data_IF_593092543784
#
_entry.id   IF_593092543784
#
_cell.length_a   1.000
_cell.length_b   1.000
_cell.length_c   1.000
_cell.angle_alpha   90.00
_cell.angle_beta   90.00
_cell.angle_gamma   90.00
#
_symmetry.space_group_name_H-M   'P 1'
#
loop_
_entity.id
_entity.type
_entity.pdbx_description
1 polymer ?
#
# COMPACT_ATOMS: atom_id res chain seq x y z
N UNK A 1 10.43 70.94 9.69
CA UNK A 1 10.81 69.72 9.79
C UNK A 1 9.52 68.84 9.54
N UNK A 2 9.27 68.12 8.71
CA UNK A 2 8.60 67.10 8.71
C UNK A 2 8.57 65.57 8.45
N UNK A 3 8.94 65.05 9.76
CA UNK A 3 8.77 63.75 10.14
C UNK A 3 8.30 62.76 9.22
N UNK A 4 9.31 61.85 8.02
CA UNK A 4 8.87 60.85 7.53
C UNK A 4 9.01 59.93 8.53
N UNK A 5 7.63 59.51 9.17
CA UNK A 5 7.54 58.38 9.82
C UNK A 5 7.77 57.23 8.66
N UNK A 6 8.67 56.75 8.78
CA UNK A 6 8.95 55.07 8.36
C UNK A 6 7.38 54.44 8.53
N UNK A 7 7.27 53.96 8.12
CA UNK A 7 5.78 52.68 8.43
C UNK A 7 6.40 51.98 8.04
N UNK A 8 6.48 50.77 9.12
CA UNK A 8 7.04 48.91 8.86
C UNK A 8 6.16 49.20 7.79
N UNK A 9 6.71 48.49 6.76
CA UNK A 9 5.89 47.96 5.70
C UNK A 9 5.44 46.60 5.73
N UNK A 10 4.36 46.02 5.50
CA UNK A 10 3.91 44.91 6.41
C UNK A 10 4.89 43.43 5.64
N UNK A 11 4.50 42.53 5.59
CA UNK A 11 5.16 41.55 4.67
C UNK A 11 4.69 42.05 3.34
N UNK A 12 5.63 41.45 2.39
CA UNK A 12 5.00 41.06 0.87
C UNK A 12 4.74 40.54 0.29
N UNK A 13 3.65 40.22 -0.33
CA UNK A 13 3.32 39.27 -1.50
C UNK A 13 3.97 38.03 -1.03
N UNK A 14 5.62 38.33 -1.86
CA UNK A 14 6.05 37.31 -2.29
C UNK A 14 6.44 36.12 -0.40
N UNK A 15 6.99 37.34 0.50
CA UNK A 15 7.18 36.46 2.17
C UNK A 15 5.58 35.67 2.06
N UNK A 16 4.57 36.16 1.72
CA UNK A 16 3.26 35.50 2.08
C UNK A 16 2.73 33.74 1.74
N UNK A 17 2.85 34.35 0.51
CA UNK A 17 3.08 32.76 -0.60
C UNK A 17 3.97 31.99 -0.22
N UNK A 18 5.54 32.25 0.13
CA UNK A 18 6.58 31.53 0.95
C UNK A 18 6.03 30.94 1.97
N UNK A 19 5.93 31.91 2.96
CA UNK A 19 5.58 31.62 4.02
C UNK A 19 3.92 30.72 4.15
N UNK A 20 2.83 31.02 3.28
CA UNK A 20 1.79 29.92 3.09
C UNK A 20 2.23 28.93 2.53
N UNK A 21 3.57 28.50 1.76
CA UNK A 21 3.40 26.88 0.76
C UNK A 21 4.27 26.08 2.07
N UNK A 22 5.27 27.26 2.80
CA UNK A 22 5.63 26.18 3.84
C UNK A 22 5.38 25.48 4.86
N UNK A 23 4.00 26.21 5.40
CA UNK A 23 2.81 25.70 6.49
C UNK A 23 1.57 24.76 5.63
N UNK A 24 1.85 24.55 3.92
CA UNK A 24 0.82 24.03 3.67
C UNK A 24 1.07 22.14 3.81
N UNK A 25 0.21 21.88 3.89
CA UNK A 25 -0.17 20.58 4.13
C UNK A 25 0.63 19.84 5.56
N UNK A 26 0.44 20.81 6.70
CA UNK A 26 0.71 21.06 7.97
C UNK A 26 0.19 19.34 8.56
N UNK A 27 0.62 19.13 9.22
CA UNK A 27 0.50 17.81 10.38
C UNK A 27 0.97 17.47 11.60
N UNK A 28 0.21 16.89 12.87
CA UNK A 28 0.47 16.70 14.04
C UNK A 28 0.24 17.67 14.80
N UNK A 29 -0.89 18.54 14.61
CA UNK A 29 -1.35 19.46 15.25
C UNK A 29 -2.58 18.68 16.66
N UNK A 30 -2.61 19.56 17.25
CA UNK A 30 -3.84 19.46 18.44
C UNK A 30 -5.36 19.19 17.90
N UNK A 31 -5.43 19.95 17.16
CA UNK A 31 -6.72 19.90 16.71
C UNK A 31 -7.35 19.00 15.34
N UNK A 32 -8.85 18.82 15.30
CA UNK A 32 -9.12 17.65 14.29
C UNK A 32 -8.69 18.02 12.91
N UNK A 33 -8.82 17.61 12.10
CA UNK A 33 -9.05 17.57 10.73
C UNK A 33 -9.65 16.84 9.73
N UNK A 34 -10.84 17.03 9.27
CA UNK A 34 -11.15 16.52 8.82
C UNK A 34 -12.46 15.84 9.66
N UNK A 35 -12.69 16.02 10.88
CA UNK A 35 -13.27 14.97 12.22
C UNK A 35 -11.86 14.24 12.29
N UNK A 36 -11.20 13.82 12.46
CA UNK A 36 -10.02 12.52 12.28
C UNK A 36 -8.99 13.50 13.50
N UNK A 37 -7.87 12.87 14.43
CA UNK A 37 -6.80 13.44 14.54
C UNK A 37 -5.42 13.20 13.58
N UNK A 38 -4.88 14.55 13.58
CA UNK A 38 -3.66 14.46 12.69
C UNK A 38 -2.15 14.25 13.23
N UNK A 39 -2.08 13.40 12.47
CA UNK A 39 -0.80 12.26 12.97
C UNK A 39 -0.13 12.91 12.46
N UNK A 40 1.39 12.56 13.10
CA UNK A 40 2.94 12.79 12.64
C UNK A 40 3.21 11.88 11.64
N UNK A 41 4.28 12.07 10.73
CA UNK A 41 5.17 10.75 9.87
C UNK A 41 4.75 9.87 10.79
N UNK A 42 6.02 9.94 12.46
CA UNK A 42 6.30 8.52 13.54
C UNK A 42 4.80 8.06 13.79
N UNK A 43 3.63 8.74 14.05
CA UNK A 43 2.61 8.36 14.74
C UNK A 43 1.81 7.58 13.81
N UNK A 44 2.03 7.87 11.87
CA UNK A 44 1.15 7.25 11.15
C UNK A 44 1.81 5.80 10.75
N UNK A 45 3.31 5.78 10.70
CA UNK A 45 4.23 4.60 10.89
C UNK A 45 4.22 3.54 12.15
N UNK A 46 3.81 4.25 13.42
CA UNK A 46 3.25 2.92 14.74
C UNK A 46 2.15 2.30 13.98
N UNK A 47 0.97 3.35 13.73
CA UNK A 47 -0.37 2.77 13.45
C UNK A 47 -0.38 1.75 12.15
N UNK A 48 0.53 1.95 10.99
CA UNK A 48 0.19 1.41 10.08
C UNK A 48 1.32 -0.03 10.64
N UNK A 49 1.91 0.15 11.38
CA UNK A 49 2.87 -1.76 12.14
C UNK A 49 2.36 -1.80 13.50
N UNK A 50 1.05 -1.98 13.43
CA UNK A 50 0.35 -1.90 14.93
C UNK A 50 -0.14 -3.34 14.94
N UNK A 51 0.14 -4.27 13.71
CA UNK A 51 -0.23 -5.59 14.01
C UNK A 51 1.20 -6.64 14.45
N UNK A 52 2.76 -5.69 14.46
CA UNK A 52 3.88 -6.21 14.89
C UNK A 52 4.36 -7.42 14.17
N UNK A 53 3.68 -7.53 12.44
CA UNK A 53 4.22 -9.00 11.73
C UNK A 53 5.73 -8.57 11.33
N UNK A 54 6.37 -9.09 10.95
CA UNK A 54 7.70 -9.02 10.15
C UNK A 54 8.20 -10.40 9.73
N UNK A 55 9.18 -10.12 8.97
CA UNK A 55 9.75 -11.07 8.73
C UNK A 55 10.82 -11.08 9.77
N UNK A 56 11.79 -12.40 9.75
CA UNK A 56 12.87 -12.28 10.86
C UNK A 56 14.29 -12.52 10.21
N UNK A 57 15.42 -12.00 9.79
CA UNK A 57 16.55 -12.36 9.45
C UNK A 57 16.89 -13.56 9.27
N UNK A 58 17.59 -14.37 8.72
CA UNK A 58 18.41 -15.41 8.78
C UNK A 58 19.44 -15.00 9.94
N UNK A 59 20.15 -16.08 10.58
CA UNK A 59 20.97 -15.86 11.84
C UNK A 59 22.45 -15.03 11.21
N UNK A 60 22.94 -13.64 11.62
CA UNK A 60 23.69 -13.48 10.85
C UNK A 60 23.86 -12.48 9.98
N UNK A 61 22.55 -12.46 9.41
CA UNK A 61 22.22 -11.41 7.75
C UNK A 61 22.22 -10.02 8.61
N UNK A 62 22.71 -9.21 8.45
CA UNK A 62 22.62 -7.55 8.08
C UNK A 62 21.50 -7.13 7.29
N UNK A 63 21.36 -7.62 6.39
CA UNK A 63 20.14 -6.94 5.52
C UNK A 63 19.04 -8.28 5.07
N UNK A 64 17.71 -8.15 5.03
CA UNK A 64 16.98 -9.51 4.94
C UNK A 64 16.81 -9.91 3.43
N UNK A 65 16.88 -10.95 3.26
CA UNK A 65 16.63 -11.34 2.05
C UNK A 65 15.62 -12.28 1.49
N UNK A 66 14.75 -11.72 0.99
CA UNK A 66 13.28 -12.66 0.34
C UNK A 66 13.35 -13.24 -1.38
N UNK A 67 13.37 -14.17 -1.44
CA UNK A 67 13.11 -14.73 -2.94
C UNK A 67 11.64 -14.21 -3.13
N UNK A 68 11.67 -14.37 -4.59
CA UNK A 68 10.08 -13.85 -5.19
C UNK A 68 9.58 -15.18 -6.71
N UNK A 69 8.65 -15.86 -6.39
CA UNK A 69 8.14 -16.31 -7.72
C UNK A 69 7.12 -16.16 -8.55
N UNK A 70 6.83 -16.19 -9.48
CA UNK A 70 5.35 -16.00 -9.95
C UNK A 70 4.85 -17.36 -10.09
N UNK A 71 3.49 -17.87 -9.79
CA UNK A 71 3.06 -19.20 -9.60
C UNK A 71 2.83 -19.72 -10.96
N UNK A 72 3.08 -20.92 -11.45
CA UNK A 72 2.63 -21.50 -12.57
C UNK A 72 1.45 -22.24 -12.87
N UNK A 73 0.68 -22.67 -11.52
CA UNK A 73 0.10 -23.75 -10.96
C UNK A 73 -0.98 -22.99 -9.93
N UNK A 74 -2.40 -23.71 -9.50
CA UNK A 74 -2.56 -23.47 -8.51
C UNK A 74 -1.83 -24.00 -7.09
N UNK A 75 -1.62 -23.41 -5.97
CA UNK A 75 -1.04 -23.79 -4.56
C UNK A 75 -2.30 -24.74 -3.88
N UNK A 76 -1.62 -25.15 -2.61
CA UNK A 76 -2.72 -25.94 -1.90
C UNK A 76 -3.90 -24.53 -1.45
N UNK A 77 -3.66 -23.57 -0.90
CA UNK A 77 -4.51 -22.28 -0.54
C UNK A 77 -5.22 -22.38 -1.47
N UNK A 78 -4.84 -21.84 -2.78
CA UNK A 78 -5.85 -22.26 -4.31
C UNK A 78 -6.95 -23.16 -4.70
N UNK A 79 -6.28 -24.04 -4.35
CA UNK A 79 -7.54 -25.68 -4.44
C UNK A 79 -8.69 -25.54 -3.23
N UNK A 80 -8.25 -25.10 -2.17
CA UNK A 80 -8.57 -25.41 -0.63
C UNK A 80 -8.85 -24.18 0.20
N UNK A 81 -8.96 -23.43 0.14
CA UNK A 81 -9.23 -21.86 0.54
C UNK A 81 -9.64 -21.85 1.82
N UNK A 82 -10.94 -22.57 1.89
CA UNK A 82 -11.72 -22.41 3.37
C UNK A 82 -10.97 -23.32 4.79
N UNK A 83 -9.42 -24.24 3.82
CA UNK A 83 -9.10 -24.92 5.27
C UNK A 83 -7.99 -23.90 5.91
N UNK A 84 -7.96 -22.62 5.22
CA UNK A 84 -7.08 -21.97 5.59
C UNK A 84 -7.67 -20.41 5.87
N UNK A 85 -8.58 -19.74 5.48
CA UNK A 85 -9.21 -18.81 5.71
C UNK A 85 -11.28 -19.27 5.52
N UNK A 86 -11.59 -19.00 6.66
CA UNK A 86 -13.15 -18.98 6.86
C UNK A 86 -13.75 -18.51 5.73
N UNK A 87 -13.73 -17.37 5.24
CA UNK A 87 -14.82 -16.31 4.17
C UNK A 87 -14.55 -16.96 2.97
N UNK A 88 -13.15 -17.69 2.63
CA UNK A 88 -12.79 -18.06 0.94
C UNK A 88 -13.04 -19.08 0.75
N UNK A 89 -14.51 -19.88 -0.31
CA UNK A 89 -14.67 -21.04 -0.61
C UNK A 89 -14.16 -21.21 -1.89
N UNK A 90 -13.68 -20.32 -2.75
CA UNK A 90 -13.60 -20.95 -3.92
C UNK A 90 -12.54 -18.97 -4.62
N UNK A 91 -12.00 -19.26 -4.98
CA UNK A 91 -10.70 -18.34 -5.76
C UNK A 91 -11.31 -18.25 -7.20
N UNK A 92 -11.98 -19.20 -7.67
CA UNK A 92 -12.19 -19.15 -9.44
C UNK A 92 -11.73 -20.12 -9.79
N UNK A 93 -10.71 -19.38 -11.14
CA UNK A 93 -9.58 -19.88 -12.25
C UNK A 93 -8.54 -19.10 -12.03
N UNK A 94 -7.58 -19.93 -11.62
CA UNK A 94 -6.36 -19.71 -11.72
C UNK A 94 -5.48 -18.93 -13.12
N UNK A 95 -4.88 -17.83 -13.25
CA UNK A 95 -4.17 -17.71 -14.37
C UNK A 95 -2.39 -17.48 -13.60
N UNK A 96 -1.64 -18.00 -13.98
CA UNK A 96 -0.41 -17.10 -13.72
C UNK A 96 0.11 -15.33 -14.53
N UNK A 97 1.17 -14.71 -13.68
CA UNK A 97 0.90 -13.55 -14.14
C UNK A 97 1.56 -13.72 -15.59
N UNK A 98 1.02 -12.53 -16.53
CA UNK A 98 1.21 -12.26 -17.38
C UNK A 98 2.60 -11.43 -17.57
N UNK A 99 3.99 -11.26 -18.78
CA UNK A 99 5.18 -10.86 -18.82
C UNK A 99 4.83 -9.43 -18.34
N UNK A 100 4.03 -8.69 -18.54
CA UNK A 100 3.54 -7.25 -17.87
C UNK A 100 3.24 -7.14 -16.65
N UNK A 101 2.62 -8.24 -16.03
CA UNK A 101 2.47 -8.01 -14.39
C UNK A 101 3.85 -8.83 -13.96
N UNK A 102 4.21 -9.39 -14.38
CA UNK A 102 5.97 -9.51 -13.92
C UNK A 102 6.89 -8.75 -13.87
N UNK A 103 6.67 -8.05 -14.84
CA UNK A 103 7.83 -6.75 -15.00
C UNK A 103 7.74 -5.76 -14.22
N UNK A 104 5.90 -5.77 -14.04
CA UNK A 104 5.97 -4.23 -12.98
C UNK A 104 5.98 -5.07 -11.61
N UNK A 105 5.43 -6.05 -11.23
CA UNK A 105 5.94 -6.67 -9.65
C UNK A 105 7.58 -6.77 -9.12
N UNK A 106 8.35 -6.48 -10.44
CA UNK A 106 10.11 -6.42 -10.09
C UNK A 106 9.72 -5.04 -9.76
N UNK A 107 9.20 -4.25 -10.56
CA UNK A 107 9.51 -2.70 -10.12
C UNK A 107 8.50 -2.25 -9.11
N UNK A 108 7.62 -2.89 -8.44
CA UNK A 108 7.47 -2.94 -6.84
C UNK A 108 7.68 -2.94 -6.06
N UNK A 109 8.46 -4.40 -5.92
CA UNK A 109 9.54 -5.39 -5.64
C UNK A 109 10.75 -4.17 -4.89
N UNK A 110 11.49 -3.29 -6.49
CA UNK A 110 12.76 -2.52 -6.33
C UNK A 110 12.03 -1.72 -5.54
N UNK A 111 10.99 -0.80 -5.65
CA UNK A 111 10.60 0.60 -5.17
C UNK A 111 10.36 0.02 -3.57
N UNK A 112 10.31 -0.94 -3.09
CA UNK A 112 10.82 -1.04 -1.51
C UNK A 112 11.77 -1.06 -1.23
N UNK A 113 12.44 -2.41 -2.14
CA UNK A 113 14.29 -2.58 -1.59
C UNK A 113 14.53 -0.96 -1.67
N UNK A 114 14.36 -0.15 -2.23
CA UNK A 114 15.33 0.78 -2.63
C UNK A 114 15.35 2.05 -1.05
N UNK A 115 14.33 1.80 -0.34
CA UNK A 115 14.28 2.60 0.71
C UNK A 115 14.11 2.08 2.24
N UNK A 116 14.74 0.13 2.05
CA UNK A 116 14.28 -0.16 3.28
C UNK A 116 15.96 -1.87 2.92
N UNK A 117 16.56 -2.29 4.01
CA UNK A 117 17.72 -3.30 3.95
C UNK A 117 16.81 -4.43 3.49
N UNK A 118 16.47 -4.74 2.32
CA UNK A 118 15.84 -5.73 1.90
C UNK A 118 16.55 -5.92 0.54
N UNK A 119 16.83 -7.15 0.11
CA UNK A 119 17.27 -8.06 -1.11
C UNK A 119 16.17 -8.76 -1.47
N UNK A 120 15.86 -8.64 -2.64
CA UNK A 120 14.95 -9.20 -3.68
C UNK A 120 16.00 -10.27 -4.35
N UNK A 121 15.82 -11.28 -4.33
CA UNK A 121 15.82 -11.85 -4.93
C UNK A 121 15.15 -12.89 -6.36
N UNK A 122 15.44 -13.18 -7.34
CA UNK A 122 14.32 -13.89 -8.47
C UNK A 122 14.70 -15.22 -8.35
N UNK A 123 14.08 -16.37 -8.04
CA UNK A 123 13.42 -17.16 -7.96
C UNK A 123 12.46 -18.24 -9.33
N UNK A 124 12.11 -17.45 -10.20
CA UNK A 124 11.68 -17.40 -11.64
C UNK A 124 9.71 -17.57 -11.37
N UNK A 125 9.84 -19.14 -12.08
CA UNK A 125 8.95 -19.28 -12.03
C UNK A 125 8.17 -20.62 -11.27
N UNK A 126 7.47 -20.79 -10.59
CA UNK A 126 7.22 -22.13 -9.69
C UNK A 126 6.35 -21.23 -8.47
N UNK A 127 6.61 -22.07 -7.59
CA UNK A 127 5.74 -21.88 -6.12
C UNK A 127 7.07 -21.80 -4.88
N UNK A 128 8.67 -22.28 -5.31
CA UNK A 128 9.66 -22.02 -4.08
C UNK A 128 10.13 -20.39 -3.84
N UNK A 129 9.43 -19.76 -4.28
CA UNK A 129 9.88 -18.16 -3.39
C UNK A 129 9.76 -17.60 -2.15
N UNK A 130 9.70 -17.27 -1.58
CA UNK A 130 9.55 -16.63 0.34
C UNK A 130 7.92 -15.63 -0.41
N UNK A 131 8.37 -14.76 -1.51
CA UNK A 131 7.09 -14.33 -1.80
C UNK A 131 6.56 -14.77 -2.91
N UNK A 132 4.94 -15.20 -2.94
CA UNK A 132 4.76 -15.58 -4.51
C UNK A 132 3.52 -14.94 -4.97
N UNK A 133 3.47 -14.71 -6.48
CA UNK A 133 2.50 -13.99 -7.21
C UNK A 133 1.61 -14.85 -8.10
N UNK A 134 -0.05 -14.77 -7.77
CA UNK A 134 -0.87 -15.46 -8.34
C UNK A 134 -2.05 -14.42 -9.43
N UNK A 135 -3.02 -14.97 -10.10
CA UNK A 135 -4.00 -14.57 -10.59
C UNK A 135 -5.34 -15.25 -9.89
N UNK A 136 -6.41 -14.58 -9.49
CA UNK A 136 -7.68 -15.77 -9.46
C UNK A 136 -8.89 -14.64 -9.83
N UNK A 137 -9.96 -15.36 -10.25
CA UNK A 137 -11.51 -14.90 -10.96
C UNK A 137 -12.71 -14.76 -10.20
N UNK A 138 -12.52 -15.20 -8.99
CA UNK A 138 -14.13 -15.19 -8.27
C UNK A 138 -13.79 -14.50 -7.46
N UNK A 139 -13.83 -13.05 -7.01
CA UNK A 139 -13.93 -11.84 -6.11
C UNK A 139 -14.50 -12.59 -4.76
N UNK A 140 -13.75 -11.77 -3.64
CA UNK A 140 -13.69 -11.93 -2.38
C UNK A 140 -14.07 -10.87 -1.77
N UNK A 141 -14.28 -9.52 -2.26
CA UNK A 141 -14.76 -8.45 -1.76
C UNK A 141 -13.73 -7.50 -2.51
N UNK A 142 -12.85 -7.77 -2.64
CA UNK A 142 -11.48 -6.79 -3.13
C UNK A 142 -10.98 -7.34 -4.73
N UNK A 143 -9.81 -6.00 -4.96
CA UNK A 143 -8.91 -6.00 -5.85
C UNK A 143 -8.25 -6.87 -6.24
N UNK A 144 -7.32 -7.62 -4.71
CA UNK A 144 -6.44 -8.38 -4.91
C UNK A 144 -6.51 -8.22 -3.37
N UNK A 145 -5.51 -9.18 -3.39
CA UNK A 145 -5.44 -9.82 -0.98
C UNK A 145 -3.43 -10.21 -1.07
N UNK A 146 -3.63 -9.84 0.16
CA UNK A 146 -2.21 -10.74 0.85
C UNK A 146 -2.37 -11.17 1.79
N UNK A 147 -1.06 -11.75 2.61
CA UNK A 147 -0.79 -12.37 3.93
C UNK A 147 0.43 -11.33 4.78
N UNK A 148 -0.01 -10.56 5.61
CA UNK A 148 0.94 -10.33 6.43
C UNK A 148 2.22 -11.37 6.72
N UNK A 149 3.31 -11.00 7.59
CA UNK A 149 4.07 -12.23 7.99
C UNK A 149 4.29 -13.18 8.67
N UNK A 150 2.67 -12.93 9.77
CA UNK A 150 3.07 -13.49 10.66
C UNK A 150 1.60 -14.79 10.37
N UNK A 151 0.78 -14.80 9.40
CA UNK A 151 0.73 -16.15 9.13
C UNK A 151 1.43 -17.77 8.99
N UNK A 152 0.49 -18.80 9.46
CA UNK A 152 1.46 -19.81 9.10
C UNK A 152 2.03 -19.99 7.52
N UNK A 153 3.48 -20.92 7.47
CA UNK A 153 3.80 -20.60 6.00
C UNK A 153 2.80 -21.25 4.85
N UNK A 154 1.88 -21.77 5.13
CA UNK A 154 0.77 -22.55 3.89
C UNK A 154 0.36 -20.79 3.17
N UNK A 155 0.30 -19.61 3.83
CA UNK A 155 -0.07 -18.31 3.15
C UNK A 155 1.05 -17.54 3.43
N UNK A 156 2.30 -17.68 4.28
CA UNK A 156 2.86 -16.47 4.05
C UNK A 156 3.55 -16.54 2.98
N UNK A 157 3.55 -14.75 2.80
CA UNK A 157 4.05 -14.42 1.65
C UNK A 157 3.38 -14.28 0.27
N UNK A 158 2.28 -15.05 0.29
CA UNK A 158 1.39 -14.49 -0.90
C UNK A 158 1.02 -13.58 -1.29
N UNK A 159 0.32 -13.10 -2.44
CA UNK A 159 -0.68 -12.17 -3.10
C UNK A 159 -1.20 -12.45 -4.45
N UNK A 160 -2.46 -12.14 -4.02
CA UNK A 160 -3.23 -12.83 -5.30
C UNK A 160 -4.31 -11.29 -5.49
N UNK A 161 -4.18 -11.59 -7.26
CA UNK A 161 -4.90 -10.28 -7.62
C UNK A 161 -6.05 -11.10 -8.88
N UNK A 162 -7.10 -10.12 -8.72
CA UNK A 162 -8.01 -10.12 -9.54
C UNK A 162 -8.21 -10.02 -10.81
N UNK A 163 -8.63 -10.89 -11.55
CA UNK A 163 -8.55 -10.79 -13.65
C UNK A 163 -10.28 -11.40 -13.37
N UNK A 164 -11.60 -10.21 -13.73
CA UNK A 164 -12.38 -11.32 -14.68
C UNK A 164 -12.74 -9.99 -15.71
N UNK A 165 -13.90 -10.53 -16.23
CA UNK A 165 -14.28 -9.80 -17.39
C UNK A 165 -15.09 -8.12 -16.74
N UNK A 166 -14.98 -8.49 -15.45
CA UNK A 166 -15.96 -7.09 -14.68
C UNK A 166 -14.65 -6.50 -14.00
N UNK A 167 -13.49 -7.16 -14.22
CA UNK A 167 -12.74 -6.17 -13.22
C UNK A 167 -11.03 -6.78 -14.04
N UNK A 168 -10.50 -5.23 -14.97
CA UNK A 168 -9.50 -5.72 -15.29
C UNK A 168 -8.05 -4.53 -15.13
N UNK A 169 -8.29 -3.95 -13.93
CA UNK A 169 -7.61 -3.27 -13.64
C UNK A 169 -5.90 -3.87 -13.52
N UNK A 170 -5.91 -5.30 -12.93
CA UNK A 170 -4.51 -5.82 -12.81
C UNK A 170 -3.71 -6.59 -14.31
N UNK A 171 -4.95 -6.32 -14.97
CA UNK A 171 -4.43 -7.24 -16.20
C UNK A 171 -3.43 -6.17 -17.05
N UNK A 172 -3.12 -4.82 -16.96
CA UNK A 172 -2.15 -3.71 -17.90
C UNK A 172 -1.55 -2.97 -16.56
N UNK A 173 -0.67 -3.61 -15.07
CA UNK A 173 -0.49 -2.85 -14.59
C UNK A 173 0.94 -1.70 -15.35
N UNK A 174 0.92 -0.27 -14.96
CA UNK A 174 1.70 0.48 -15.41
C UNK A 174 1.77 1.97 -14.45
N UNK A 175 3.14 2.85 -14.77
CA UNK A 175 3.40 3.92 -13.66
C UNK A 175 2.33 4.50 -14.01
N UNK A 176 1.90 4.81 -12.80
CA UNK A 176 0.72 5.98 -12.29
C UNK A 176 -0.78 5.47 -12.83
N UNK A 177 -0.92 4.18 -12.61
CA UNK A 177 -1.93 3.47 -12.63
C UNK A 177 -2.00 2.45 -11.43
N UNK A 178 -3.44 2.32 -11.43
CA UNK A 178 -4.58 1.53 -10.00
C UNK A 178 -3.60 0.55 -9.64
N UNK A 179 -3.56 -0.47 -11.39
CA UNK A 179 -2.81 -2.07 -10.94
C UNK A 179 -1.13 -2.04 -10.42
N UNK A 180 -0.53 -0.57 -11.07
CA UNK A 180 0.72 -0.89 -10.34
C UNK A 180 0.34 -0.57 -8.86
N UNK A 181 -0.17 0.98 -8.57
CA UNK A 181 -0.26 0.62 -6.82
C UNK A 181 -0.43 -0.55 -6.17
N UNK A 182 -1.42 -1.43 -6.71
CA UNK A 182 -2.01 -2.26 -6.04
C UNK A 182 -0.99 -3.66 -6.02
N UNK A 183 0.08 -4.06 -7.56
CA UNK A 183 1.26 -4.41 -6.53
C UNK A 183 2.01 -4.28 -5.38
N UNK A 184 2.21 -2.35 -5.53
CA UNK A 184 2.59 -2.04 -4.27
C UNK A 184 2.79 -2.45 -2.84
N UNK A 185 1.20 -2.22 -2.72
CA UNK A 185 0.05 -1.96 -1.84
C UNK A 185 0.16 -3.17 -1.18
N UNK A 186 -0.08 -4.67 -2.24
CA UNK A 186 0.08 -5.76 -1.35
C UNK A 186 1.59 -6.42 -0.98
N UNK A 187 2.27 -6.26 -1.92
CA UNK A 187 3.89 -6.35 -1.34
C UNK A 187 3.77 -5.81 0.12
N UNK A 188 3.78 -4.07 0.28
CA UNK A 188 3.67 -4.01 1.37
C UNK A 188 2.90 -4.56 2.52
N UNK A 189 1.54 -5.18 1.97
CA UNK A 189 1.12 -6.30 3.53
C UNK A 189 2.37 -7.27 3.36
N UNK A 190 2.86 -7.99 1.95
CA UNK A 190 3.45 -9.17 2.25
C UNK A 190 4.76 -9.56 3.48
N UNK A 191 5.12 -7.42 3.33
CA UNK A 191 6.34 -7.25 4.17
C UNK A 191 5.73 -6.94 5.41
N UNK A 192 4.78 -6.73 5.91
CA UNK A 192 3.95 -6.78 7.50
C UNK A 192 3.22 -5.14 7.45
N UNK A 193 3.12 -4.66 6.85
CA UNK A 193 2.15 -3.25 6.60
C UNK A 193 0.67 -3.77 6.43
N UNK A 194 0.17 -2.70 7.51
CA UNK A 194 -1.31 -2.92 7.41
C UNK A 194 -1.73 -1.51 6.44
N UNK A 195 -3.12 -1.84 6.66
CA UNK A 195 -4.17 -0.57 5.96
C UNK A 195 -3.86 0.33 7.28
N UNK A 196 -3.86 1.84 6.96
CA UNK A 196 -3.70 2.44 8.36
C UNK A 196 -5.00 2.54 9.25
N UNK A 197 -6.11 2.38 9.04
CA UNK A 197 -7.14 2.47 9.93
C UNK A 197 -7.57 0.81 9.53
N UNK A 198 -8.38 0.38 10.79
CA UNK A 198 -9.31 -0.86 10.84
C UNK A 198 -10.45 -1.49 10.05
N UNK A 199 -10.26 -1.12 8.67
CA UNK A 199 -11.13 -1.47 7.72
C UNK A 199 -10.28 -2.40 6.30
N UNK A 200 -11.40 -3.06 5.73
CA UNK A 200 -10.94 -4.06 4.77
C UNK A 200 -12.21 -4.15 3.54
N UNK A 201 -11.59 -4.84 2.27
CA UNK A 201 -12.53 -4.43 1.15
C UNK A 201 -13.26 -5.88 1.68
N UNK A 202 -14.89 -5.64 1.11
CA UNK A 202 -15.73 -6.91 1.60
C UNK A 202 -16.00 -7.35 2.89
N UNK A 203 -15.59 -6.36 3.90
CA UNK A 203 -16.36 -6.77 5.40
C UNK A 203 -16.69 -4.89 5.45
N UNK A 204 -18.27 -5.47 5.12
CA UNK A 204 -19.16 -3.78 5.51
C UNK A 204 -18.70 -3.13 4.32
N UNK A 205 -19.21 -1.56 4.65
CA UNK A 205 -19.19 -0.71 3.19
C UNK A 205 -18.12 0.55 4.47
N UNK A 206 -16.77 0.54 4.52
CA UNK A 206 -16.11 1.43 4.81
C UNK A 206 -15.47 2.70 3.85
N UNK A 207 -15.80 3.49 4.91
CA UNK A 207 -15.27 4.86 4.11
C UNK A 207 -14.75 6.01 5.01
N UNK A 208 -14.28 6.68 4.49
CA UNK A 208 -12.68 7.65 5.06
C UNK A 208 -13.82 8.36 6.33
N UNK A 209 -14.61 8.10 6.72
CA UNK A 209 -15.23 8.44 8.55
C UNK A 209 -14.26 6.99 9.42
N UNK A 210 -14.27 6.46 8.71
CA UNK A 210 -13.51 5.06 9.54
C UNK A 210 -12.36 5.32 9.47
N UNK A 211 -11.16 5.89 9.11
CA UNK A 211 -10.17 6.37 9.29
C UNK A 211 -9.74 6.38 10.89
N UNK A 212 -8.63 6.34 10.69
CA UNK A 212 -8.12 6.22 12.54
C UNK A 212 -7.52 7.87 12.56
N UNK A 213 -6.88 8.46 11.08
CA UNK A 213 -6.43 9.88 11.77
C UNK A 213 -6.35 10.45 10.35
N UNK A 214 -6.16 11.85 9.84
CA UNK A 214 -6.10 12.17 8.83
C UNK A 214 -5.75 12.30 7.59
N UNK A 215 -4.45 11.82 7.68
CA UNK A 215 -3.56 11.51 6.82
C UNK A 215 -3.34 9.76 6.40
N UNK A 216 -4.55 9.72 6.86
CA UNK A 216 -4.91 8.07 5.87
C UNK A 216 -5.48 8.51 4.65
N UNK A 217 -4.75 8.99 3.98
CA UNK A 217 -5.18 8.93 2.47
C UNK A 217 -3.94 8.33 1.45
N UNK A 218 -4.20 8.62 0.03
CA UNK A 218 -3.44 7.78 -0.96
C UNK A 218 -2.13 8.88 -0.74
N UNK A 219 -2.32 9.79 -0.21
CA UNK A 219 -1.25 10.87 -0.44
C UNK A 219 -0.35 11.25 0.37
N UNK A 220 -0.41 9.96 1.51
CA UNK A 220 0.70 9.81 2.18
C UNK A 220 1.08 8.22 2.34
N UNK A 221 -0.10 7.22 2.00
CA UNK A 221 0.34 5.94 1.81
C UNK A 221 0.02 4.80 1.25
N UNK A 222 0.42 4.31 0.27
CA UNK A 222 0.02 3.21 -0.58
C UNK A 222 -0.79 2.39 -0.16
N UNK A 223 -0.86 2.31 1.45
CA UNK A 223 -1.58 1.38 2.08
C UNK A 223 -3.32 1.80 2.29
N UNK A 224 -3.59 3.28 2.02
CA UNK A 224 -4.34 3.84 2.50
C UNK A 224 -5.93 3.10 1.17
N UNK A 225 -7.33 3.32 1.47
CA UNK A 225 -8.14 3.05 0.65
C UNK A 225 -9.07 4.60 0.19
N UNK A 226 -8.05 5.43 0.67
CA UNK A 226 -8.71 6.82 0.88
C UNK A 226 -8.04 7.73 -0.19
N UNK A 227 -9.22 8.95 -0.87
CA UNK A 227 -8.46 9.50 -2.09
C UNK A 227 -7.83 10.60 -1.54
N UNK A 228 -6.87 11.07 -2.24
CA UNK A 228 -5.74 12.14 -1.79
C UNK A 228 -6.62 13.61 -1.15
N UNK A 229 -7.60 13.73 -1.98
CA UNK A 229 -8.89 14.82 -2.08
C UNK A 229 -9.25 15.19 -0.59
N UNK A 230 -9.08 13.99 0.00
CA UNK A 230 -9.31 14.36 1.25
C UNK A 230 -8.73 15.26 2.35
N UNK A 231 -7.18 15.02 1.88
CA UNK A 231 -6.13 15.82 2.40
C UNK A 231 -5.54 16.98 1.79
N UNK A 232 -6.36 17.46 0.39
CA UNK A 232 -6.21 18.43 -0.18
C UNK A 232 -5.14 18.51 -1.18
N UNK A 233 -4.75 17.35 -1.44
CA UNK A 233 -4.11 16.78 -2.74
C UNK A 233 -5.33 16.68 -4.04
N UNK A 234 -4.32 16.72 -5.16
CA UNK A 234 -4.88 16.32 -6.16
C UNK A 234 -3.75 15.84 -7.17
N UNK A 235 -4.30 14.20 -7.47
CA UNK A 235 -2.91 13.65 -8.88
C UNK A 235 -3.25 13.50 -9.87
N UNK A 236 -4.27 14.12 -9.90
CA UNK A 236 -5.10 14.64 -11.81
C UNK A 236 -5.23 13.02 -12.17
N UNK A 237 -5.88 12.02 -11.41
CA UNK A 237 -6.21 10.62 -11.70
C UNK A 237 -4.80 9.67 -12.11
N UNK A 238 -3.66 10.00 -11.29
CA UNK A 238 -2.68 9.32 -11.13
C UNK A 238 -2.46 8.66 -10.13
N UNK A 239 -1.81 7.54 -9.71
CA UNK A 239 -1.73 6.47 -8.62
C UNK A 239 -0.33 6.41 -8.78
N UNK A 240 0.34 6.62 -7.24
CA UNK A 240 1.46 6.51 -6.66
C UNK A 240 2.11 5.11 -6.63
#
# INVERSE_FOLDING_TARGET
MSSNSLALKGRSDAYTQVDNFLHAYARGGDELVNGHPSYTVDQAAEQILREQASWQKAPGDSVLTLSYSFLTKPNDFFNTPWKYVSDIYSLGKFSAFSAQQQAQAKLSLQSWADVTNIHFVDAGQGDQGDLTFGNFSSSVGGAAFAFLPDVPDALKGQSWYLINSSYSANVNPANGNYGRQTLTHEIGHTLGLSHPGDYNAGEGDPTYADATYAEDTRAYSVMSYWEEQNTGQDFKGAYS
#
